data_IF_888938030676
#
_entry.id   IF_888938030676
#
_cell.length_a   1.000
_cell.length_b   1.000
_cell.length_c   1.000
_cell.angle_alpha   90.00
_cell.angle_beta   90.00
_cell.angle_gamma   90.00
#
_symmetry.space_group_name_H-M   'P 1'
#
loop_
_entity.id
_entity.type
_entity.pdbx_description
1 polymer ?
#
# COMPACT_ATOMS: atom_id res chain seq x y z
N UNK A 1 -26.64 35.03 -44.70
CA UNK A 1 -27.09 34.14 -44.10
C UNK A 1 -26.12 32.87 -43.40
N UNK A 2 -24.90 33.40 -42.08
CA UNK A 2 -26.37 32.30 -41.12
C UNK A 2 -26.69 31.33 -41.11
N UNK A 3 -26.92 30.16 -40.41
CA UNK A 3 -25.94 29.86 -39.53
C UNK A 3 -26.83 28.85 -38.85
N UNK A 4 -26.33 27.65 -38.61
CA UNK A 4 -26.58 26.14 -38.09
C UNK A 4 -25.92 25.17 -37.83
N UNK A 5 -25.38 25.56 -36.48
CA UNK A 5 -24.21 24.59 -35.55
C UNK A 5 -25.78 24.15 -34.64
N UNK A 6 -26.03 22.92 -34.69
CA UNK A 6 -26.55 21.90 -34.11
C UNK A 6 -25.34 20.97 -33.35
N UNK A 7 -24.42 20.89 -32.38
CA UNK A 7 -23.73 20.49 -31.77
C UNK A 7 -24.58 19.41 -30.79
N UNK A 8 -24.53 18.14 -30.61
CA UNK A 8 -24.94 17.31 -29.64
C UNK A 8 -24.57 15.82 -29.92
N UNK A 9 -22.75 15.96 -29.89
CA UNK A 9 -22.34 14.82 -29.63
C UNK A 9 -21.29 15.01 -27.84
N UNK A 10 -21.68 14.52 -27.00
CA UNK A 10 -21.20 14.87 -25.76
C UNK A 10 -19.92 13.85 -25.95
N UNK A 11 -18.55 14.26 -25.77
CA UNK A 11 -17.73 13.58 -25.86
C UNK A 11 -17.50 12.85 -24.54
N UNK A 12 -17.75 11.68 -24.78
CA UNK A 12 -17.65 10.34 -23.65
C UNK A 12 -16.23 10.29 -24.10
N UNK A 13 -15.44 10.79 -23.39
CA UNK A 13 -13.85 10.37 -23.35
C UNK A 13 -13.83 9.10 -22.74
N UNK A 14 -13.26 8.44 -23.78
CA UNK A 14 -13.00 6.81 -23.49
C UNK A 14 -12.62 6.70 -21.67
N UNK A 15 -12.84 6.70 -20.61
CA UNK A 15 -12.01 6.48 -19.41
C UNK A 15 -11.91 4.68 -19.99
N UNK A 16 -10.76 4.22 -20.37
CA UNK A 16 -10.07 2.76 -20.37
C UNK A 16 -10.04 2.39 -19.18
N UNK A 17 -10.99 2.05 -18.22
CA UNK A 17 -10.89 0.92 -17.05
C UNK A 17 -10.03 -0.24 -18.10
N UNK A 18 -8.39 -0.28 -17.92
CA UNK A 18 -8.12 -2.24 -18.09
C UNK A 18 -8.97 -2.52 -16.69
N UNK A 19 -9.38 -3.52 -17.05
CA UNK A 19 -10.00 -4.67 -16.20
C UNK A 19 -9.06 -5.52 -15.73
N UNK A 20 -9.42 -5.83 -14.32
CA UNK A 20 -8.45 -6.50 -13.51
C UNK A 20 -7.52 -7.98 -14.37
N UNK A 21 -6.71 -7.71 -14.74
CA UNK A 21 -5.59 -8.98 -15.73
C UNK A 21 -5.38 -9.86 -14.31
N UNK A 22 -5.13 -11.30 -15.31
CA UNK A 22 -4.94 -12.70 -13.85
C UNK A 22 -3.47 -11.71 -13.76
N UNK A 23 -2.77 -12.51 -12.49
CA UNK A 23 -1.86 -12.86 -12.48
C UNK A 23 -0.83 -13.40 -13.51
N UNK A 24 0.53 -12.33 -13.85
CA UNK A 24 1.29 -13.54 -14.48
C UNK A 24 1.95 -14.88 -13.55
N UNK A 25 2.40 -15.64 -14.60
CA UNK A 25 2.76 -17.17 -13.94
C UNK A 25 4.19 -16.95 -13.14
N UNK A 26 4.80 -16.02 -13.07
CA UNK A 26 5.89 -15.58 -11.93
C UNK A 26 5.15 -15.11 -10.78
N UNK A 27 3.71 -14.73 -10.65
CA UNK A 27 3.43 -14.13 -9.78
C UNK A 27 2.40 -14.90 -8.55
N UNK A 28 2.36 -15.95 -9.49
CA UNK A 28 1.24 -17.34 -9.09
C UNK A 28 1.57 -17.36 -7.18
N UNK A 29 2.79 -17.77 -7.13
CA UNK A 29 2.80 -18.33 -5.45
C UNK A 29 4.17 -16.94 -5.01
N UNK A 30 4.08 -15.93 -5.76
CA UNK A 30 4.99 -15.12 -5.48
C UNK A 30 4.32 -14.09 -3.81
N UNK A 31 5.15 -14.16 -2.86
CA UNK A 31 4.13 -13.34 -1.77
C UNK A 31 3.18 -11.76 -2.30
N UNK A 32 2.87 -11.65 -1.74
CA UNK A 32 1.30 -10.55 -1.64
C UNK A 32 1.41 -9.48 -0.38
N UNK A 33 2.21 -8.41 -0.15
CA UNK A 33 2.03 -7.61 0.61
C UNK A 33 0.88 -6.35 0.65
N UNK A 34 -0.20 -6.41 1.64
CA UNK A 34 -1.21 -5.36 1.94
C UNK A 34 -0.89 -4.00 2.69
N UNK A 35 -0.73 -3.02 2.36
CA UNK A 35 -0.66 -1.89 3.19
C UNK A 35 -1.57 -0.99 2.81
N UNK A 36 -2.63 -1.10 4.44
CA UNK A 36 -3.68 -0.65 4.26
C UNK A 36 -4.63 0.43 5.24
N UNK A 37 -4.75 1.89 4.54
CA UNK A 37 -4.93 2.80 5.53
C UNK A 37 -6.18 2.98 5.53
N UNK A 38 -6.46 2.13 6.80
CA UNK A 38 -8.22 2.39 7.53
C UNK A 38 -8.95 3.44 7.56
N UNK A 39 -8.45 4.32 7.54
CA UNK A 39 -9.14 5.98 7.66
C UNK A 39 -9.42 6.00 6.08
N UNK A 40 -8.45 5.71 5.41
CA UNK A 40 -9.02 6.34 4.00
C UNK A 40 -10.01 5.35 3.62
N UNK A 41 -9.78 3.84 3.72
CA UNK A 41 -10.70 2.58 3.51
C UNK A 41 -11.65 1.94 4.53
N UNK A 42 -12.46 2.93 5.41
CA UNK A 42 -12.53 2.39 6.60
C UNK A 42 -13.70 0.91 6.14
N UNK A 43 -13.75 0.47 7.42
CA UNK A 43 -14.51 -0.83 7.38
C UNK A 43 -15.77 -0.58 7.87
N UNK A 44 -16.93 -0.66 6.53
CA UNK A 44 -18.68 -0.04 7.06
C UNK A 44 -18.81 -0.75 8.18
N UNK A 45 -19.83 0.40 8.03
CA UNK A 45 -20.41 0.09 9.67
C UNK A 45 -21.48 -1.09 9.42
N UNK A 46 -21.91 -2.33 10.24
CA UNK A 46 -22.24 -3.73 10.36
C UNK A 46 -21.60 -4.63 9.55
N UNK A 47 -20.46 -4.50 8.65
CA UNK A 47 -19.92 -4.96 8.60
C UNK A 47 -18.80 -6.02 9.60
N UNK A 48 -18.79 -7.39 9.51
CA UNK A 48 -17.56 -7.73 10.49
C UNK A 48 -16.27 -7.72 9.77
N UNK A 49 -15.80 -7.09 10.66
CA UNK A 49 -14.25 -7.08 10.55
C UNK A 49 -13.12 -8.32 10.42
N UNK A 50 -13.79 -9.59 10.97
CA UNK A 50 -13.30 -10.55 10.55
C UNK A 50 -13.40 -11.20 9.28
N UNK A 51 -14.30 -10.86 8.61
CA UNK A 51 -13.93 -11.27 7.12
C UNK A 51 -13.50 -10.35 5.84
N UNK A 52 -12.49 -8.75 6.78
CA UNK A 52 -11.53 -8.21 5.69
C UNK A 52 -10.38 -9.25 5.72
N UNK A 53 -9.76 -9.50 6.16
CA UNK A 53 -8.95 -11.00 5.51
C UNK A 53 -9.22 -11.12 4.79
N UNK A 54 -10.31 -12.34 5.14
CA UNK A 54 -11.16 -13.03 3.67
C UNK A 54 -11.21 -12.87 2.72
N UNK A 55 -12.05 -11.64 2.98
CA UNK A 55 -12.03 -11.11 1.19
C UNK A 55 -11.17 -10.39 0.42
N UNK A 56 -10.14 -9.85 1.35
CA UNK A 56 -8.67 -9.45 0.25
C UNK A 56 -8.23 -10.73 -0.10
N UNK A 57 -8.38 -11.37 0.35
CA UNK A 57 -7.23 -12.79 0.29
C UNK A 57 -8.07 -13.51 -0.83
N UNK A 58 -9.74 -13.34 -1.29
CA UNK A 58 -10.46 -14.37 -2.05
C UNK A 58 -10.29 -13.57 -3.70
N UNK A 59 -10.57 -12.04 -3.34
CA UNK A 59 -10.24 -11.20 -4.38
C UNK A 59 -8.84 -11.60 -5.14
N UNK A 60 -7.62 -11.29 -4.42
CA UNK A 60 -6.53 -11.28 -5.18
C UNK A 60 -6.52 -12.89 -5.72
N UNK A 61 -7.22 -13.99 -4.75
CA UNK A 61 -7.19 -15.26 -5.30
C UNK A 61 -7.81 -15.52 -6.46
N UNK A 62 -8.69 -14.50 -6.99
CA UNK A 62 -9.82 -14.62 -8.04
C UNK A 62 -8.96 -13.90 -9.43
N UNK A 63 -7.81 -13.61 -9.16
CA UNK A 63 -7.32 -13.09 -10.50
C UNK A 63 -5.75 -13.97 -10.41
N UNK A 64 -5.56 -14.77 -9.65
CA UNK A 64 -4.28 -15.67 -9.94
C UNK A 64 -2.97 -15.87 -8.82
N UNK A 65 -3.27 -14.84 -7.98
CA UNK A 65 -2.26 -14.02 -6.81
C UNK A 65 -2.82 -15.69 -6.07
N UNK A 66 -2.04 -16.79 -5.88
CA UNK A 66 -2.01 -17.60 -4.24
C UNK A 66 -1.33 -18.00 -3.85
N UNK A 67 0.01 -16.58 -3.74
CA UNK A 67 1.16 -16.97 -3.06
C UNK A 67 0.78 -16.17 -1.25
N UNK A 68 1.25 -16.17 0.06
CA UNK A 68 1.12 -15.76 1.37
C UNK A 68 0.65 -14.23 0.59
N UNK A 69 -0.05 -14.43 1.57
CA UNK A 69 -0.58 -12.74 1.84
C UNK A 69 -0.47 -12.19 3.49
N UNK A 70 0.24 -11.08 3.57
CA UNK A 70 0.46 -10.27 4.62
C UNK A 70 -0.39 -9.03 4.70
N UNK A 71 -1.54 -8.93 5.69
CA UNK A 71 -1.87 -7.40 5.87
C UNK A 71 -1.63 -6.83 7.07
N UNK A 72 -1.39 -5.68 6.62
CA UNK A 72 -1.03 -4.30 7.74
C UNK A 72 -1.98 -3.12 7.29
N UNK A 73 -2.74 -3.02 8.70
CA UNK A 73 -3.51 -1.78 8.52
C UNK A 73 -2.72 -0.34 9.33
N UNK A 74 -2.86 0.58 8.94
CA UNK A 74 -2.50 1.81 9.67
C UNK A 74 -3.49 3.00 9.84
N UNK A 75 -3.45 3.50 10.72
CA UNK A 75 -4.24 4.83 10.99
C UNK A 75 -4.63 5.27 12.21
N UNK A 76 -4.89 6.29 12.50
CA UNK A 76 -5.27 6.77 13.92
C UNK A 76 -6.43 6.06 14.70
N UNK A 77 -5.75 4.49 15.48
CA UNK A 77 -6.62 3.59 16.25
C UNK A 77 -7.72 3.78 17.32
N UNK A 78 -7.49 5.76 17.54
CA UNK A 78 -8.72 6.11 18.45
C UNK A 78 -9.64 6.40 18.17
N UNK A 79 -9.42 6.50 16.64
CA UNK A 79 -10.98 6.55 15.66
C UNK A 79 -11.71 5.55 15.49
N UNK A 80 -11.37 4.93 15.50
CA UNK A 80 -11.75 3.34 15.50
C UNK A 80 -12.48 2.42 16.67
N UNK A 81 -13.53 1.81 15.95
CA UNK A 81 -14.37 1.46 17.31
C UNK A 81 -13.14 -0.14 17.61
N UNK A 82 -13.60 -0.02 18.62
CA UNK A 82 -12.24 -1.69 19.06
C UNK A 82 -12.73 -2.60 18.93
N UNK A 83 -14.10 -2.70 19.02
CA UNK A 83 -14.61 -3.91 18.24
C UNK A 83 -13.58 -4.48 16.75
N UNK A 84 -13.89 -3.39 15.98
CA UNK A 84 -13.38 -3.43 14.31
C UNK A 84 -12.09 -3.92 14.48
N UNK A 85 -11.05 -3.13 15.52
CA UNK A 85 -9.75 -3.81 15.60
C UNK A 85 -9.49 -5.25 16.57
N UNK A 86 -10.35 -5.31 17.26
CA UNK A 86 -9.96 -6.64 17.57
C UNK A 86 -10.75 -7.58 16.82
N UNK A 87 -11.67 -7.20 15.92
CA UNK A 87 -11.91 -8.50 14.62
C UNK A 87 -10.98 -8.70 13.26
N UNK A 88 -10.22 -7.26 12.98
CA UNK A 88 -8.85 -7.30 12.53
C UNK A 88 -7.75 -7.76 12.92
N UNK A 89 -7.48 -8.10 13.97
CA UNK A 89 -6.23 -8.15 14.88
C UNK A 89 -6.53 -10.10 14.95
N UNK A 90 -7.73 -10.53 15.14
CA UNK A 90 -8.44 -11.72 15.60
C UNK A 90 -7.78 -12.99 14.33
N UNK A 91 -7.73 -11.70 13.31
CA UNK A 91 -7.84 -12.47 11.78
C UNK A 91 -6.19 -12.33 11.27
N UNK A 92 -5.58 -12.15 12.19
CA UNK A 92 -3.98 -11.69 12.00
C UNK A 92 -3.34 -10.42 11.05
N UNK A 93 -4.75 -9.72 11.08
CA UNK A 93 -4.47 -8.37 10.46
C UNK A 93 -3.47 -7.74 11.09
N UNK A 94 -2.11 -7.22 10.97
CA UNK A 94 -1.29 -6.48 11.77
C UNK A 94 -1.95 -4.83 11.77
N UNK A 95 -2.19 -4.53 13.13
CA UNK A 95 -2.83 -3.12 13.04
C UNK A 95 -1.86 -1.78 14.04
N UNK A 96 -1.38 -1.16 13.13
CA UNK A 96 -0.36 0.18 13.74
C UNK A 96 -1.26 1.18 13.89
N UNK A 97 -0.91 1.66 15.42
CA UNK A 97 -1.66 3.50 15.70
C UNK A 97 -0.34 3.92 14.95
N UNK A 98 -1.07 5.17 14.26
CA UNK A 98 0.09 6.10 13.59
C UNK A 98 -1.67 7.39 13.07
N UNK A 99 -0.79 8.56 13.70
CA UNK A 99 -1.75 9.75 13.08
C UNK A 99 -1.79 10.34 11.66
N UNK A 100 -2.82 10.48 11.09
CA UNK A 100 -3.42 10.30 10.19
C UNK A 100 -2.41 10.84 9.08
N UNK A 101 -1.85 11.95 9.47
CA UNK A 101 -0.76 12.45 8.67
C UNK A 101 -0.02 11.34 8.27
N UNK A 102 0.70 11.07 9.21
CA UNK A 102 1.49 10.32 9.37
C UNK A 102 1.64 8.67 8.30
N UNK A 103 0.25 8.36 7.77
CA UNK A 103 0.11 7.01 7.37
C UNK A 103 1.10 7.06 6.30
N UNK A 104 1.14 7.71 5.05
CA UNK A 104 1.92 7.94 4.01
C UNK A 104 3.81 7.27 4.25
N UNK A 105 4.08 8.08 5.46
CA UNK A 105 5.12 8.35 5.79
C UNK A 105 5.84 6.53 6.17
N UNK A 106 5.00 5.98 7.06
CA UNK A 106 4.75 4.60 7.73
C UNK A 106 4.92 3.85 6.12
N UNK A 107 3.71 4.15 4.83
CA UNK A 107 3.88 2.79 4.21
C UNK A 107 5.32 3.05 3.80
N UNK A 108 5.87 4.03 3.35
CA UNK A 108 7.30 3.99 2.34
C UNK A 108 8.06 2.98 3.68
N UNK A 109 8.07 3.40 4.38
CA UNK A 109 8.82 2.09 5.61
C UNK A 109 8.68 1.01 5.57
N UNK A 110 7.86 0.91 5.50
CA UNK A 110 6.93 -0.41 5.55
C UNK A 110 7.14 -1.65 4.24
N UNK A 111 6.65 -0.15 3.17
CA UNK A 111 7.21 -1.18 1.62
C UNK A 111 8.90 -1.12 1.79
N UNK A 112 9.64 -0.46 2.31
CA UNK A 112 11.02 -0.79 1.85
C UNK A 112 11.25 -1.62 3.00
N UNK A 113 10.88 -2.10 4.36
CA UNK A 113 10.96 -3.11 5.09
C UNK A 113 10.67 -4.83 4.17
N UNK A 114 9.61 -4.80 3.38
CA UNK A 114 9.24 -5.85 2.62
C UNK A 114 10.04 -5.83 1.40
N UNK A 115 10.63 -4.81 0.44
CA UNK A 115 10.88 -4.96 -0.31
C UNK A 115 12.81 -5.63 0.18
N UNK A 116 13.32 -4.95 1.39
CA UNK A 116 14.69 -5.95 1.56
C UNK A 116 14.24 -7.47 2.23
N UNK A 117 13.42 -7.60 2.15
CA UNK A 117 13.24 -9.67 2.41
C UNK A 117 12.19 -10.31 1.14
N UNK A 118 11.71 -9.44 0.41
CA UNK A 118 11.47 -10.02 -0.84
C UNK A 118 11.65 -9.63 -2.05
N UNK A 119 12.81 -10.12 -2.24
CA UNK A 119 12.80 -9.52 -3.97
C UNK A 119 12.15 -10.09 -5.18
N UNK A 120 11.53 -8.53 -6.11
CA UNK A 120 11.07 -9.43 -7.49
C UNK A 120 11.13 -11.25 -7.77
N UNK A 121 10.47 -11.94 -8.27
CA UNK A 121 8.60 -11.52 -8.41
C UNK A 121 8.14 -11.05 -6.57
N UNK A 122 6.94 -10.19 -6.79
CA UNK A 122 6.74 -9.93 -5.45
C UNK A 122 5.59 -8.82 -5.65
N UNK A 123 4.20 -9.12 -5.17
CA UNK A 123 3.62 -7.57 -5.19
C UNK A 123 3.21 -7.06 -4.23
N UNK A 124 2.81 -5.58 -4.41
CA UNK A 124 2.70 -4.79 -3.13
C UNK A 124 0.65 -4.16 -3.99
N UNK A 125 0.27 -4.66 -2.52
CA UNK A 125 -1.05 -4.35 -2.59
C UNK A 125 -1.50 -2.93 -1.86
N UNK A 126 -1.89 -1.60 -2.49
CA UNK A 126 -2.42 -0.29 -1.42
C UNK A 126 -3.95 -0.25 -1.05
N UNK A 127 -4.05 -0.59 -0.41
CA UNK A 127 -5.71 0.21 -0.07
C UNK A 127 -5.72 1.52 0.67
N UNK A 128 -5.99 2.67 -0.03
CA UNK A 128 -5.95 3.74 0.47
C UNK A 128 -6.03 5.01 -0.69
N UNK A 129 -7.01 6.17 -1.06
CA UNK A 129 -7.26 7.12 -1.81
C UNK A 129 -6.31 7.95 -1.94
N UNK A 130 -5.27 7.54 -1.36
CA UNK A 130 -4.19 8.79 -1.58
C UNK A 130 -3.09 8.78 -2.17
N UNK A 131 -3.16 7.39 -3.10
CA UNK A 131 -2.60 6.78 -4.02
C UNK A 131 -1.86 7.66 -5.18
N UNK A 132 -2.19 8.28 -5.84
CA UNK A 132 -2.25 9.10 -6.81
C UNK A 132 -0.97 10.32 -6.23
N UNK A 133 -1.81 10.96 -5.08
CA UNK A 133 -1.20 12.00 -5.13
C UNK A 133 0.45 12.16 -3.40
N UNK A 134 0.10 10.81 -3.53
CA UNK A 134 0.86 10.95 -2.07
C UNK A 134 2.11 9.41 -2.21
N UNK A 135 1.76 8.74 -2.94
CA UNK A 135 2.56 7.15 -2.92
C UNK A 135 3.27 7.09 -4.24
N UNK A 136 2.92 7.83 -5.25
CA UNK A 136 2.73 7.41 -6.58
C UNK A 136 4.36 7.65 -7.34
N UNK A 137 4.56 8.60 -6.74
CA UNK A 137 6.36 8.91 -6.63
C UNK A 137 7.21 7.62 -6.64
N UNK A 138 7.08 6.87 -5.14
CA UNK A 138 7.67 5.95 -4.49
C UNK A 138 7.23 4.79 -5.10
N UNK A 139 6.21 4.52 -5.28
CA UNK A 139 5.87 3.29 -6.21
C UNK A 139 6.30 2.80 -8.11
N UNK A 140 6.57 4.09 -8.14
CA UNK A 140 6.91 4.19 -9.87
C UNK A 140 8.45 3.84 -9.63
N UNK A 141 9.02 4.53 -8.82
CA UNK A 141 10.65 3.66 -8.50
C UNK A 141 10.72 2.19 -8.26
N UNK A 142 9.59 1.47 -7.86
CA UNK A 142 9.51 0.16 -7.51
C UNK A 142 9.13 -0.51 -8.57
N UNK A 143 8.95 0.20 -9.74
CA UNK A 143 8.23 -0.66 -11.22
C UNK A 143 9.64 -0.54 -12.39
N UNK A 144 10.71 0.46 -11.80
CA UNK A 144 11.74 0.55 -12.57
C UNK A 144 12.74 -0.25 -12.98
N UNK A 145 12.74 -1.18 -11.82
CA UNK A 145 13.64 -2.12 -12.23
C UNK A 145 13.28 -3.27 -12.61
N UNK A 146 13.94 -4.29 -13.30
CA UNK A 146 13.04 -5.52 -13.91
C UNK A 146 14.03 -6.62 -13.71
N UNK A 147 13.42 -7.78 -13.15
CA UNK A 147 11.95 -7.64 -12.89
C UNK A 147 11.22 -6.83 -11.61
N UNK A 148 10.32 -6.20 -11.83
CA UNK A 148 9.98 -4.77 -10.86
C UNK A 148 8.66 -5.38 -10.44
N UNK A 149 8.22 -4.88 -9.43
CA UNK A 149 7.01 -5.06 -8.09
C UNK A 149 5.98 -4.90 -8.95
N UNK A 150 5.03 -5.83 -8.96
CA UNK A 150 3.59 -5.97 -9.23
C UNK A 150 2.85 -4.90 -8.24
N UNK A 151 1.86 -4.47 -8.94
CA UNK A 151 0.86 -3.05 -8.33
C UNK A 151 -0.31 -4.06 -8.61
N UNK A 152 -0.80 -3.36 -7.20
CA UNK A 152 -2.92 -3.83 -7.39
C UNK A 152 -2.98 -2.92 -6.33
N UNK A 153 -4.43 -2.43 -6.44
CA UNK A 153 -5.03 -1.39 -5.86
C UNK A 153 -6.26 -1.51 -5.51
N UNK A 154 -6.52 -0.58 -4.25
CA UNK A 154 -8.45 -0.51 -3.91
C UNK A 154 -8.22 0.51 -3.15
N UNK A 155 -9.12 1.37 -3.65
CA UNK A 155 -9.96 2.73 -3.30
C UNK A 155 -11.11 2.71 -3.05
N UNK A 156 -11.77 3.69 -2.45
CA UNK A 156 -13.07 4.16 -1.87
C UNK A 156 -14.10 4.82 -3.42
N UNK A 157 -13.20 5.43 -4.17
CA UNK A 157 -13.65 6.18 -5.66
C UNK A 157 -12.83 4.96 -6.44
N UNK A 158 -13.03 5.38 -8.06
CA UNK A 158 -12.71 4.85 -9.26
C UNK A 158 -10.93 6.01 -9.44
N UNK A 159 -9.68 5.22 -9.04
CA UNK A 159 -8.50 6.01 -9.16
C UNK A 159 -8.36 5.75 -10.59
N UNK A 160 -8.38 4.89 -11.37
CA UNK A 160 -7.25 4.13 -12.59
C UNK A 160 -7.29 6.13 -13.26
N UNK A 161 -8.14 6.89 -13.89
CA UNK A 161 -7.47 8.28 -14.44
C UNK A 161 -6.34 8.98 -13.72
N UNK A 162 -5.95 9.10 -12.64
CA UNK A 162 -5.31 9.93 -11.86
C UNK A 162 -4.19 9.03 -11.65
N UNK A 163 -4.31 7.76 -11.28
CA UNK A 163 -3.29 7.11 -11.26
C UNK A 163 -2.55 6.35 -12.47
N UNK A 164 -3.07 5.63 -13.40
CA UNK A 164 -2.71 5.46 -15.18
C UNK A 164 -1.39 5.99 -15.53
N UNK A 165 -1.55 7.44 -15.22
CA UNK A 165 -0.30 8.55 -15.81
C UNK A 165 0.81 8.28 -15.52
N UNK A 166 0.94 7.70 -14.21
CA UNK A 166 2.26 7.28 -13.31
C UNK A 166 2.71 6.07 -12.71
N UNK A 167 1.58 5.16 -12.59
CA UNK A 167 1.95 3.77 -12.26
C UNK A 167 0.95 2.51 -12.95
N UNK A 168 1.61 1.39 -13.15
CA UNK A 168 1.08 0.50 -13.97
C UNK A 168 0.68 -0.54 -13.21
N UNK A 169 -0.75 -0.61 -12.90
CA UNK A 169 -1.63 -1.30 -12.34
C UNK A 169 -2.15 -2.95 -13.05
N UNK A 170 -1.62 -4.07 -12.20
CA UNK A 170 -2.31 -5.38 -13.14
C UNK A 170 -3.98 -5.48 -12.53
N UNK A 171 -4.43 -4.60 -11.33
CA UNK A 171 -5.67 -5.13 -11.25
C UNK A 171 -6.00 -3.57 -10.05
N UNK A 172 -7.28 -3.31 -9.97
CA UNK A 172 -7.84 -2.01 -9.33
C UNK A 172 -9.04 -2.43 -8.87
N UNK A 173 -9.34 -2.27 -8.01
CA UNK A 173 -11.10 -2.53 -6.89
C UNK A 173 -11.32 -1.14 -6.18
N UNK A 174 -12.63 -1.52 -6.54
CA UNK A 174 -13.69 -0.83 -5.09
C UNK A 174 -13.23 -0.81 -3.95
N UNK A 175 -13.09 -0.30 -2.90
CA UNK A 175 -12.80 -1.11 -1.73
C UNK A 175 -14.30 -1.44 -1.19
N UNK A 176 -15.17 -1.14 -1.75
CA UNK A 176 -16.84 -1.68 -0.88
C UNK A 176 -17.09 -3.52 -2.06
N UNK A 177 -16.29 -3.08 -3.00
CA UNK A 177 -17.04 -4.70 -4.08
C UNK A 177 -16.05 -5.83 -3.68
N UNK A 178 -14.85 -5.55 -2.89
CA UNK A 178 -13.87 -6.34 -2.15
C UNK A 178 -14.54 -6.87 -1.43
N UNK A 179 -15.55 -6.59 -0.34
CA UNK A 179 -16.18 -6.65 0.78
C UNK A 179 -17.40 -7.30 0.52
N UNK A 180 -17.75 -6.81 -0.63
CA UNK A 180 -19.20 -7.28 -1.30
C UNK A 180 -18.97 -9.14 -1.55
N UNK A 181 -18.44 -9.33 -2.29
CA UNK A 181 -18.05 -10.80 -2.53
C UNK A 181 -18.09 -11.73 -1.71
N UNK A 182 -18.03 -11.64 -0.41
CA UNK A 182 -17.23 -12.63 0.52
C UNK A 182 -19.29 -13.49 0.92
N UNK A 183 -20.00 -12.19 1.07
CA UNK A 183 -21.69 -13.03 0.98
C UNK A 183 -21.63 -14.02 0.38
N UNK A 184 -21.48 -14.19 -0.88
CA UNK A 184 -21.97 -15.61 -1.28
C UNK A 184 -21.24 -16.47 -0.89
N UNK A 185 -19.90 -16.76 -0.51
CA UNK A 185 -19.43 -18.06 -0.19
C UNK A 185 -20.03 -18.57 1.25
N UNK A 186 -20.49 -17.22 2.43
CA UNK A 186 -21.27 -17.98 3.47
C UNK A 186 -22.77 -18.79 3.20
N UNK A 187 -23.43 -18.33 2.15
CA UNK A 187 -24.15 -19.07 1.64
C UNK A 187 -23.87 -20.60 1.12
N UNK A 188 -23.10 -21.17 0.33
CA UNK A 188 -22.44 -21.76 0.41
C UNK A 188 -21.84 -22.79 1.39
N UNK A 189 -21.60 -22.32 2.54
CA UNK A 189 -20.62 -23.35 3.59
C UNK A 189 -22.15 -23.25 4.43
N UNK A 190 -23.03 -22.63 4.85
CA UNK A 190 -24.41 -23.56 5.38
C UNK A 190 -24.96 -24.09 4.21
N UNK A 191 -24.92 -24.28 3.85
CA UNK A 191 -25.78 -25.51 2.18
C UNK A 191 -24.80 -26.17 2.82
N UNK A 192 -23.39 -26.78 2.72
CA UNK A 192 -22.81 -27.99 2.47
C UNK A 192 -22.86 -28.39 4.37
N UNK A 193 -23.44 -27.51 5.63
CA UNK A 193 -23.72 -28.45 6.64
C UNK A 193 -25.42 -28.63 6.78
N UNK A 194 -26.05 -28.45 6.21
CA UNK A 194 -27.39 -28.75 5.74
C UNK A 194 -27.66 -30.27 4.86
N UNK A 195 -26.49 -30.39 4.57
CA UNK A 195 -26.18 -31.55 3.45
C UNK A 195 -25.46 -32.94 4.22
N UNK A 196 -25.47 -32.95 5.65
CA UNK A 196 -24.30 -34.26 6.39
C UNK A 196 -25.36 -35.41 7.23
N UNK A 197 -27.07 -35.18 7.41
CA UNK A 197 -28.21 -35.91 7.98
C UNK A 197 -28.04 -36.91 7.25
N UNK A 198 -27.13 -37.96 7.13
CA UNK A 198 -27.59 -39.37 6.33
C UNK A 198 -26.16 -40.33 7.39
N UNK A 199 -26.49 -41.31 8.00
CA UNK A 199 -25.77 -41.79 8.10
C UNK A 199 -25.20 -43.35 7.51
N UNK A 200 -23.52 -43.55 7.84
CA UNK A 200 -23.32 -44.40 7.70
C UNK A 200 -21.72 -44.26 7.83
N UNK A 201 -21.61 -44.89 9.27
CA UNK A 201 -20.65 -45.82 10.14
C UNK A 201 -19.86 -46.03 9.75
N UNK A 202 -18.09 -45.40 9.18
CA UNK A 202 -17.00 -46.19 9.08
C UNK A 202 -15.59 -45.50 9.79
N UNK A 203 -15.02 -46.79 10.19
CA UNK A 203 -13.99 -46.64 11.06
C UNK A 203 -12.64 -45.45 11.03
N UNK A 204 -12.76 -44.36 12.25
CA UNK A 204 -11.49 -43.21 12.11
C UNK A 204 -9.80 -44.21 12.05
N UNK A 205 -9.11 -43.33 11.19
CA UNK A 205 -7.51 -43.64 11.10
C UNK A 205 -7.10 -42.82 11.47
N UNK A 206 -6.38 -42.88 12.47
CA UNK A 206 -5.65 -41.37 12.95
C UNK A 206 -4.64 -41.58 11.77
N UNK A 207 -4.72 -40.11 10.93
CA UNK A 207 -3.46 -38.97 10.65
C UNK A 207 -3.59 -37.91 11.83
N UNK A 208 -2.46 -37.80 12.39
CA UNK A 208 -1.85 -36.30 13.25
C UNK A 208 -1.85 -35.76 12.21
N UNK A 209 -2.32 -34.59 12.08
CA UNK A 209 -2.10 -33.38 11.64
C UNK A 209 -2.14 -32.32 12.63
N UNK A 210 -1.09 -31.82 13.08
CA UNK A 210 -0.88 -30.85 13.95
C UNK A 210 -0.90 -29.63 13.29
N UNK A 211 -1.74 -28.87 13.82
CA UNK A 211 -1.66 -27.48 13.46
C UNK A 211 -0.42 -26.78 13.00
N UNK A 212 -0.10 -27.17 11.69
CA UNK A 212 1.41 -26.07 11.85
C UNK A 212 0.68 -23.96 12.15
N UNK A 213 0.68 -23.82 13.43
CA UNK A 213 0.67 -22.21 13.55
C UNK A 213 1.50 -22.19 13.50
N UNK A 214 2.47 -21.64 12.40
CA UNK A 214 3.49 -20.87 12.21
C UNK A 214 2.97 -19.37 12.57
N UNK A 215 3.75 -18.92 13.72
CA UNK A 215 3.49 -17.53 13.97
C UNK A 215 4.00 -16.27 12.53
N UNK A 216 3.13 -16.07 12.98
CA UNK A 216 3.48 -14.24 12.10
C UNK A 216 2.63 -13.56 12.93
N UNK A 217 2.96 -13.16 14.01
CA UNK A 217 2.91 -11.97 14.35
C UNK A 217 3.88 -10.88 13.67
N UNK A 218 3.52 -9.66 13.09
CA UNK A 218 3.79 -8.91 12.38
C UNK A 218 5.83 -8.91 13.44
N UNK A 219 6.86 -8.50 12.73
CA UNK A 219 8.43 -8.27 13.36
C UNK A 219 7.54 -6.96 14.45
N UNK A 220 8.08 -7.28 15.60
CA UNK A 220 7.99 -6.17 16.37
C UNK A 220 8.85 -4.96 15.82
N UNK A 221 9.96 -4.75 15.15
CA UNK A 221 10.20 -3.54 14.79
C UNK A 221 10.40 -2.65 14.01
N UNK A 222 8.85 -2.81 13.34
CA UNK A 222 8.51 -1.39 12.08
C UNK A 222 7.84 -0.75 13.47
N UNK A 223 6.72 -1.28 14.54
CA UNK A 223 5.97 -0.93 15.30
C UNK A 223 6.88 0.38 15.92
N UNK A 224 8.12 -0.49 16.39
CA UNK A 224 8.77 0.09 17.33
C UNK A 224 9.45 1.53 16.08
N UNK A 225 10.18 1.44 15.24
CA UNK A 225 10.41 2.10 14.38
C UNK A 225 9.46 3.49 14.11
N UNK A 226 8.28 3.17 13.85
CA UNK A 226 7.15 3.87 13.33
C UNK A 226 6.46 4.75 15.02
N UNK A 227 6.53 4.45 15.95
CA UNK A 227 6.63 5.22 17.20
C UNK A 227 7.64 6.10 17.64
N UNK A 228 8.87 5.91 17.30
CA UNK A 228 10.09 6.43 17.79
C UNK A 228 10.24 7.59 16.71
N UNK A 229 9.65 7.19 15.47
CA UNK A 229 9.66 8.44 14.29
C UNK A 229 8.84 9.54 14.32
N UNK A 230 7.34 9.16 15.21
CA UNK A 230 6.00 10.12 15.11
C UNK A 230 6.74 11.22 16.83
N UNK A 231 7.52 10.52 17.46
CA UNK A 231 7.98 11.48 18.74
C UNK A 231 8.80 11.99 17.41
N UNK A 232 9.75 12.06 17.16
CA UNK A 232 10.67 13.09 16.40
C UNK A 232 10.33 13.86 15.56
N UNK A 233 9.39 13.41 14.68
CA UNK A 233 8.41 14.43 14.11
C UNK A 233 8.04 15.27 15.16
N UNK A 234 6.67 15.06 16.15
CA UNK A 234 6.30 15.61 16.90
C UNK A 234 7.36 16.73 17.37
N UNK A 235 8.21 16.17 17.97
CA UNK A 235 9.40 16.63 18.51
C UNK A 235 10.08 17.71 17.64
N UNK A 236 10.12 17.61 16.67
CA UNK A 236 10.41 18.84 15.04
C UNK A 236 9.65 20.11 15.48
N UNK A 237 8.24 19.91 15.63
CA UNK A 237 7.53 20.90 15.34
C UNK A 237 7.50 21.68 16.68
N UNK A 238 7.74 21.26 17.72
CA UNK A 238 7.63 22.07 18.78
C UNK A 238 8.32 23.04 18.34
N UNK A 239 7.73 24.22 18.66
CA UNK A 239 9.02 25.73 18.83
C UNK A 239 9.77 25.81 19.30
N UNK A 240 11.12 26.37 19.14
CA UNK A 240 12.34 26.69 19.87
C UNK A 240 11.89 27.17 21.21
N UNK A 241 12.31 26.67 22.33
CA UNK A 241 12.00 27.52 23.82
C UNK A 241 12.63 28.49 23.96
N UNK A 242 13.25 29.12 22.86
CA UNK A 242 13.75 30.43 22.91
C UNK A 242 13.32 31.57 22.52
N UNK A 243 11.94 31.65 21.78
CA UNK A 243 11.22 32.35 21.28
C UNK A 243 10.02 33.11 21.59
N UNK A 244 10.29 34.20 22.71
CA UNK A 244 9.08 34.93 22.77
C UNK A 244 8.43 35.71 21.73
N UNK A 245 7.35 36.07 21.79
CA UNK A 245 6.48 36.30 20.86
C UNK A 245 6.60 38.08 21.61
N UNK A 246 7.42 38.68 21.61
CA UNK A 246 7.63 39.87 21.63
C UNK A 246 6.81 41.24 21.17
N UNK A 247 5.46 41.98 21.24
CA UNK A 247 5.45 43.39 21.24
C UNK A 247 5.24 43.74 19.62
N UNK A 248 3.86 43.84 19.44
CA UNK A 248 3.37 44.73 18.36
C UNK A 248 3.66 46.09 18.69
N UNK A 249 5.26 46.58 18.42
CA UNK A 249 5.33 48.38 17.96
C UNK A 249 4.03 49.01 16.83
N UNK A 250 3.67 50.16 16.86
CA UNK A 250 3.08 50.62 15.98
C UNK A 250 3.68 51.55 15.26
N UNK A 251 4.15 50.76 13.98
CA UNK A 251 4.12 51.70 12.35
C UNK A 251 4.65 50.48 12.09
N UNK A 252 4.03 49.94 10.42
CA UNK A 252 4.47 48.77 9.84
C UNK A 252 5.77 49.24 9.39
N UNK A 253 6.75 48.36 9.45
CA UNK A 253 7.56 47.90 8.08
C UNK A 253 8.18 46.10 8.25
N UNK A 254 7.79 45.09 7.70
CA UNK A 254 8.64 44.29 7.79
C UNK A 254 9.90 44.21 7.29
N UNK A 255 10.24 43.76 8.55
CA UNK A 255 11.93 43.39 7.90
C UNK A 255 12.29 41.97 7.98
N UNK A 256 12.56 41.75 6.59
CA UNK A 256 12.66 40.32 6.19
C UNK A 256 14.04 39.79 6.86
N UNK A 257 14.42 39.47 8.23
CA UNK A 257 16.12 39.15 8.20
C UNK A 257 16.77 37.64 7.47
N UNK A 258 16.84 37.82 6.74
CA UNK A 258 17.73 36.41 6.12
C UNK A 258 18.96 36.35 7.19
N UNK A 259 18.42 35.13 7.93
CA UNK A 259 19.37 34.19 8.42
C UNK A 259 20.04 33.15 7.37
N UNK A 260 21.15 33.15 7.24
CA UNK A 260 22.02 32.15 6.15
C UNK A 260 22.07 31.14 7.53
N UNK A 261 21.50 29.99 7.59
CA UNK A 261 21.78 28.88 7.88
C UNK A 261 22.30 28.20 7.16
N UNK A 262 23.57 27.92 7.07
CA UNK A 262 24.62 27.35 6.37
C UNK A 262 24.27 25.54 6.81
N UNK A 263 23.21 25.11 6.05
CA UNK A 263 23.50 23.54 5.80
C UNK A 263 24.61 22.88 5.46
N UNK A 264 25.42 22.61 6.87
CA UNK A 264 26.52 21.48 6.02
C UNK A 264 25.58 20.16 5.85
N UNK A 265 25.25 19.93 5.01
CA UNK A 265 24.49 18.80 4.18
C UNK A 265 25.95 17.96 3.85
N UNK A 266 25.97 17.29 4.43
CA UNK A 266 27.20 16.15 3.84
C UNK A 266 26.99 15.06 2.19
N UNK A 267 27.31 16.24 1.27
CA UNK A 267 27.24 15.88 0.22
C UNK A 267 28.38 14.51 -0.35
N UNK A 268 28.09 13.55 0.48
CA UNK A 268 28.98 12.79 -0.09
C UNK A 268 28.45 11.05 -0.06
N UNK A 269 27.09 10.99 -0.44
CA UNK A 269 26.92 10.00 -0.89
C UNK A 269 26.06 9.86 -2.23
N UNK A 270 25.60 11.35 -2.76
CA UNK A 270 25.53 11.42 -4.54
C UNK A 270 26.45 11.45 -5.57
N UNK A 271 27.58 11.17 -5.01
CA UNK A 271 29.05 11.39 -5.80
C UNK A 271 29.80 10.16 -6.37
N UNK A 272 29.26 9.18 -5.50
CA UNK A 272 29.85 7.86 -5.95
C UNK A 272 29.24 6.88 -7.08
N UNK A 273 27.60 7.32 -7.20
CA UNK A 273 26.83 6.83 -8.16
C UNK A 273 27.11 7.29 -9.22
N UNK A 274 27.67 8.21 -9.69
CA UNK A 274 27.52 9.53 -11.39
C UNK A 274 29.57 8.71 -11.31
N UNK A 275 30.09 8.69 -10.57
CA UNK A 275 31.77 8.38 -11.35
C UNK A 275 31.46 6.72 -11.49
N UNK A 276 31.15 5.58 -10.55
CA UNK A 276 30.74 4.23 -11.59
C UNK A 276 30.12 4.19 -12.97
N UNK A 277 29.77 5.07 -13.21
CA UNK A 277 29.09 5.42 -14.73
C UNK A 277 29.77 5.96 -15.79
N UNK A 278 30.72 6.49 -15.09
CA UNK A 278 31.79 7.03 -16.28
C UNK A 278 33.08 6.37 -16.61
N UNK A 279 33.16 4.96 -16.03
CA UNK A 279 34.15 3.93 -15.87
C UNK A 279 33.77 2.78 -16.84
N UNK A 280 32.57 2.02 -17.06
CA UNK A 280 32.14 0.96 -17.43
C UNK A 280 31.60 1.36 -19.19
N UNK A 281 31.49 3.19 -19.74
CA UNK A 281 31.13 3.36 -20.66
C UNK A 281 32.75 3.38 -21.54
N UNK A 282 33.53 3.63 -21.01
CA UNK A 282 34.88 3.58 -21.23
C UNK A 282 35.87 2.09 -21.89
N UNK A 283 35.41 1.25 -21.22
CA UNK A 283 36.19 -0.23 -22.03
C UNK A 283 35.65 -1.39 -22.58
N UNK A 284 34.47 -0.52 -22.99
CA UNK A 284 33.85 -1.59 -24.57
C UNK A 284 34.39 -0.79 -25.72
N UNK A 285 34.69 0.49 -25.80
CA UNK A 285 35.33 1.18 -27.43
C UNK A 285 36.79 0.65 -27.31
N UNK A 286 37.54 0.13 -26.88
CA UNK A 286 38.87 -0.24 -26.95
C UNK A 286 39.91 -1.12 -26.97
N UNK A 287 38.70 -2.33 -27.62
CA UNK A 287 38.75 -3.47 -28.25
C UNK A 287 38.08 -4.01 -29.25
N UNK A 288 38.35 -3.32 -30.20
CA UNK A 288 38.15 -3.11 -31.72
C UNK A 288 38.74 -2.00 -32.61
N UNK A 289 40.26 -2.67 -32.66
CA UNK A 289 41.04 -1.72 -34.15
C UNK A 289 42.89 -2.47 -33.28
N UNK A 290 42.89 -3.11 -33.76
CA UNK A 290 44.24 -3.59 -34.01
C UNK A 290 44.60 -5.13 -34.52
N UNK A 291 45.12 -5.39 -35.52
CA UNK A 291 45.17 -6.60 -36.05
C UNK A 291 43.77 -6.73 -37.32
#
# INVERSE_FOLDING_TARGET
>A
PQLGIENSNSNFRLMVVFGNSKAAPELVNSKTSVFWGIECCPVPEGYDARRVRPSIESALKNLGYMGSVTISAMGDLEKIPCQVLQGLSSTGVAVTHCLSEMVNTHFFDDIDEFKSLNPPPATIMIISDNVAEKLAPVLSVNQQYRPGYNLVLASTYPTSAKVTSYLYTSAEWLWKTILADDQQETSFSEVLHKCSESSTEFFADHANLLPQALQISPPISPLKKHKQREINIVDSRKPDPGYSYGDVHPKGKIVYLKSKRRLRMGFRTFHLLLTQRRSFGARRLARRGTL
#
